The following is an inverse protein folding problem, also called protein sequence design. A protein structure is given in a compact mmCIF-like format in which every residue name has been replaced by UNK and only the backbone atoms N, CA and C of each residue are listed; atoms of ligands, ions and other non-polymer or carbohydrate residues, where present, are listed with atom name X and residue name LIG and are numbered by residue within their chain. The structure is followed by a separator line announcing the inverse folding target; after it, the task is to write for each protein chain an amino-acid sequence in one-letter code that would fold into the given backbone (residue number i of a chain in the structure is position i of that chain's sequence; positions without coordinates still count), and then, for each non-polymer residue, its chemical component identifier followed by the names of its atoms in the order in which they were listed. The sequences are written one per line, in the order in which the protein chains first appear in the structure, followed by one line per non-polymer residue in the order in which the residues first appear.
data_IF_259894715094
#
_entry.id   IF_259894715094
#
_cell.length_a   1.000
_cell.length_b   1.000
_cell.length_c   1.000
_cell.angle_alpha   90.00
_cell.angle_beta   90.00
_cell.angle_gamma   90.00
#
_symmetry.space_group_name_H-M   'P 1'
#
loop_
_entity.id
_entity.type
_entity.pdbx_description
1 polymer ?
#
# COMPACT_ATOMS: atom_id res chain seq x y z
N UNK A 1 26.70 -7.86 -11.26
CA UNK A 1 27.91 -6.17 -12.18
C UNK A 1 27.57 -5.19 -11.10
N UNK A 2 28.41 -4.66 -10.07
CA UNK A 2 28.39 -3.35 -9.48
C UNK A 2 27.72 -2.07 -10.79
N UNK A 3 26.79 -1.65 -10.44
CA UNK A 3 26.23 -0.37 -11.21
C UNK A 3 27.64 0.66 -10.57
N UNK A 4 27.65 1.18 -11.75
CA UNK A 4 28.93 2.52 -11.76
C UNK A 4 28.29 3.36 -11.14
N UNK A 5 26.71 3.80 -10.79
CA UNK A 5 26.09 4.80 -10.58
C UNK A 5 26.37 5.35 -8.52
N UNK A 6 26.60 6.29 -8.68
CA UNK A 6 27.43 6.95 -7.03
C UNK A 6 25.81 7.55 -6.61
N UNK A 7 26.26 7.51 -5.45
CA UNK A 7 25.06 7.69 -4.64
C UNK A 7 24.40 8.82 -5.00
N UNK A 8 24.69 10.31 -5.54
CA UNK A 8 24.77 11.58 -6.16
C UNK A 8 23.45 11.28 -7.70
N UNK A 9 24.24 10.46 -8.33
CA UNK A 9 23.75 10.04 -9.29
C UNK A 9 22.18 9.41 -9.18
N UNK A 10 22.09 8.48 -8.65
CA UNK A 10 20.77 7.90 -8.21
C UNK A 10 19.88 8.66 -7.33
N UNK A 11 20.27 10.03 -6.61
CA UNK A 11 19.26 11.08 -6.03
C UNK A 11 18.93 11.55 -6.94
N UNK A 12 19.72 12.29 -7.88
CA UNK A 12 19.62 13.24 -8.63
C UNK A 12 18.69 12.57 -10.09
N UNK A 13 18.46 11.06 -10.27
CA UNK A 13 17.81 10.35 -10.97
C UNK A 13 16.05 10.81 -10.46
N UNK A 14 16.33 10.00 -9.25
CA UNK A 14 15.10 9.94 -8.22
C UNK A 14 14.06 11.63 -8.35
N UNK A 15 14.96 12.49 -7.86
CA UNK A 15 14.28 13.31 -7.94
C UNK A 15 13.88 14.30 -9.76
N UNK A 16 14.78 13.92 -10.42
CA UNK A 16 14.10 13.92 -12.03
C UNK A 16 12.94 12.82 -12.21
N UNK A 17 12.65 12.18 -11.78
CA UNK A 17 11.47 11.16 -11.98
C UNK A 17 10.57 12.00 -11.12
N UNK A 18 10.39 12.49 -9.82
CA UNK A 18 9.65 13.52 -8.88
C UNK A 18 8.94 14.50 -9.73
N UNK A 19 10.16 15.40 -10.12
CA UNK A 19 10.00 16.42 -11.09
C UNK A 19 9.31 16.46 -12.02
N UNK A 20 9.09 15.12 -12.99
CA UNK A 20 8.19 14.49 -14.14
C UNK A 20 6.69 14.27 -13.68
N UNK A 21 6.48 13.86 -12.34
CA UNK A 21 5.08 13.02 -11.60
C UNK A 21 4.70 14.41 -11.26
N UNK A 22 2.74 14.47 -11.34
CA UNK A 22 2.33 15.32 -11.20
C UNK A 22 1.96 15.08 -9.68
N UNK A 23 2.13 16.34 -9.02
CA UNK A 23 1.92 15.82 -7.40
C UNK A 23 3.25 15.12 -6.50
N UNK A 24 4.47 15.13 -7.50
CA UNK A 24 5.15 14.48 -6.40
C UNK A 24 6.88 15.84 -6.10
N UNK A 25 6.20 16.92 -6.73
CA UNK A 25 6.86 18.51 -6.77
C UNK A 25 7.87 18.54 -5.33
N UNK A 26 7.16 17.92 -4.11
CA UNK A 26 7.92 18.37 -2.82
C UNK A 26 8.92 17.18 -2.28
N UNK A 27 8.82 16.04 -3.01
CA UNK A 27 9.40 15.01 -3.01
C UNK A 27 11.04 15.30 -4.03
N UNK A 28 10.34 16.21 -4.95
CA UNK A 28 11.76 16.67 -6.11
C UNK A 28 12.10 17.92 -5.50
N UNK A 29 11.78 18.46 -4.42
CA UNK A 29 12.43 19.58 -4.05
C UNK A 29 13.76 19.10 -2.59
N UNK A 30 13.01 18.37 -2.10
CA UNK A 30 13.49 17.62 -0.91
C UNK A 30 14.61 16.40 -1.15
N UNK A 31 14.75 15.81 -2.07
CA UNK A 31 15.81 15.38 -2.65
C UNK A 31 16.84 16.22 -3.31
N UNK A 32 16.30 17.24 -4.15
CA UNK A 32 17.44 18.22 -4.32
C UNK A 32 18.25 18.43 -3.25
N UNK A 33 17.18 19.33 -2.05
CA UNK A 33 17.70 19.88 -0.83
C UNK A 33 18.67 18.75 0.05
N UNK A 34 18.51 17.81 -0.15
CA UNK A 34 19.48 16.77 0.23
C UNK A 34 20.47 16.50 -0.38
N UNK A 35 20.74 16.52 -1.47
CA UNK A 35 22.01 16.72 -2.48
C UNK A 35 22.76 17.94 -2.38
N UNK A 36 21.86 19.04 -2.26
CA UNK A 36 23.07 20.10 -1.72
C UNK A 36 23.56 20.38 -0.69
N UNK A 37 22.56 19.90 1.08
CA UNK A 37 23.08 19.72 1.71
C UNK A 37 24.34 18.74 1.96
N UNK A 38 24.36 17.88 1.22
CA UNK A 38 25.00 16.42 1.52
C UNK A 38 26.52 16.82 0.61
N UNK A 39 26.38 17.81 -0.35
CA UNK A 39 27.49 18.51 -0.98
C UNK A 39 28.25 19.27 -0.12
N UNK A 40 27.72 19.97 0.86
CA UNK A 40 27.94 21.12 1.39
C UNK A 40 29.35 20.06 3.16
N UNK A 41 30.62 19.90 2.37
CA UNK A 41 31.69 19.10 3.31
C UNK A 41 31.20 19.25 4.96
N UNK A 42 31.28 20.53 5.26
CA UNK A 42 30.85 20.97 6.80
C UNK A 42 29.41 20.68 7.36
N UNK A 43 28.64 20.01 6.49
CA UNK A 43 26.96 20.01 6.85
C UNK A 43 26.33 18.28 6.88
N UNK A 44 27.47 17.25 6.22
CA UNK A 44 27.39 15.51 6.83
C UNK A 44 25.89 15.62 7.59
N UNK A 45 25.78 15.84 8.59
CA UNK A 45 25.34 15.80 10.01
C UNK A 45 23.92 16.26 9.46
N UNK A 46 23.56 17.54 8.94
CA UNK A 46 22.01 17.83 8.41
C UNK A 46 21.91 17.28 7.23
N UNK A 47 22.45 17.25 6.42
CA UNK A 47 22.62 15.99 5.15
C UNK A 47 21.98 14.64 5.42
N UNK A 48 22.19 14.50 6.01
CA UNK A 48 22.18 12.58 6.79
C UNK A 48 20.62 13.33 7.38
N UNK A 49 20.42 13.83 7.76
CA UNK A 49 19.15 14.36 8.72
C UNK A 49 18.05 14.57 7.77
N UNK A 50 18.01 15.57 6.80
CA UNK A 50 17.38 15.83 5.71
C UNK A 50 17.20 14.24 4.62
N UNK A 51 18.23 13.70 4.41
CA UNK A 51 18.39 11.97 3.91
C UNK A 51 17.22 11.24 4.41
N UNK A 52 17.51 11.20 6.09
CA UNK A 52 16.32 10.47 6.73
C UNK A 52 14.70 11.14 6.45
N UNK A 53 14.96 12.39 6.81
CA UNK A 53 13.05 13.06 6.72
C UNK A 53 12.89 12.89 5.29
N UNK A 54 13.62 12.71 4.22
CA UNK A 54 13.02 11.72 2.85
C UNK A 54 12.77 10.13 2.81
N UNK A 55 13.34 10.25 3.66
CA UNK A 55 13.27 8.37 4.05
C UNK A 55 11.61 8.22 4.73
N UNK A 56 11.54 9.15 5.40
CA UNK A 56 10.08 8.67 5.95
C UNK A 56 9.03 9.30 5.41
N UNK A 57 9.30 10.21 4.48
CA UNK A 57 8.03 10.59 3.48
C UNK A 57 7.52 9.17 2.66
N UNK A 58 9.20 8.95 2.08
CA UNK A 58 9.01 8.09 0.89
C UNK A 58 8.41 6.52 1.44
N UNK A 59 8.11 6.46 3.12
CA UNK A 59 7.92 5.45 3.66
C UNK A 59 6.48 5.28 3.75
N UNK A 60 5.62 6.94 3.89
CA UNK A 60 4.70 7.18 3.72
C UNK A 60 3.67 6.90 2.66
N UNK A 61 4.56 7.09 1.76
CA UNK A 61 4.33 7.11 0.04
C UNK A 61 4.26 5.30 -0.13
N UNK A 62 5.01 4.69 -0.10
CA UNK A 62 5.14 3.31 -0.25
C UNK A 62 4.06 2.80 0.79
N UNK A 63 3.56 3.15 1.57
CA UNK A 63 2.07 2.34 2.63
C UNK A 63 1.13 2.20 1.32
N UNK A 64 1.19 3.66 0.75
CA UNK A 64 -0.04 4.02 -0.06
C UNK A 64 0.14 3.14 -2.44
N UNK A 65 1.35 2.33 -1.75
CA UNK A 65 1.84 1.41 -3.25
C UNK A 65 2.51 2.63 -4.38
N UNK A 66 3.02 3.80 -3.86
CA UNK A 66 3.81 4.57 -4.58
C UNK A 66 5.69 4.35 -4.16
N UNK A 67 6.27 4.82 -5.00
CA UNK A 67 8.10 4.95 -4.70
C UNK A 67 8.76 3.86 -4.51
N UNK A 68 8.15 2.67 -4.23
CA UNK A 68 8.65 1.37 -3.59
C UNK A 68 9.78 1.00 -4.14
N UNK A 69 10.40 1.25 -5.04
CA UNK A 69 12.41 1.15 -5.77
C UNK A 69 12.67 2.60 -4.68
N UNK A 70 12.28 3.35 -5.20
CA UNK A 70 13.10 4.84 -4.21
C UNK A 70 13.08 4.43 -2.79
N UNK A 71 12.36 4.24 -2.12
CA UNK A 71 12.24 4.41 -0.76
C UNK A 71 13.14 3.24 -0.58
N UNK A 72 13.20 2.13 -1.02
CA UNK A 72 14.09 0.67 -0.62
C UNK A 72 15.70 1.45 -0.62
N UNK A 73 15.70 2.21 -1.96
CA UNK A 73 16.88 2.99 -2.51
C UNK A 73 17.84 4.11 -1.20
N UNK A 74 17.01 4.73 -0.90
CA UNK A 74 17.06 6.12 0.00
C UNK A 74 17.04 5.32 1.24
N UNK A 75 16.58 4.20 1.71
CA UNK A 75 16.45 3.89 3.44
C UNK A 75 18.00 3.17 3.18
N UNK A 76 18.59 2.41 1.80
CA UNK A 76 20.13 1.93 2.20
C UNK A 76 21.02 2.62 2.32
N UNK A 77 20.75 3.92 1.37
CA UNK A 77 22.14 4.90 1.28
C UNK A 77 21.61 5.87 2.61
N UNK A 78 20.93 5.86 3.41
CA UNK A 78 21.21 6.57 4.63
C UNK A 78 21.06 5.08 5.91
N UNK A 79 20.75 4.27 5.94
CA UNK A 79 21.75 3.36 6.88
C UNK A 79 22.80 3.38 6.83
N UNK A 80 23.65 3.45 5.10
CA UNK A 80 25.06 3.65 5.28
C UNK A 80 25.39 4.85 5.76
N UNK A 81 24.73 5.71 5.05
CA UNK A 81 25.58 6.97 5.93
C UNK A 81 25.01 7.33 7.26
N UNK A 82 24.24 6.58 7.80
CA UNK A 82 24.08 6.82 9.57
C UNK A 82 25.26 5.96 9.87
N UNK A 83 26.42 5.07 9.54
CA UNK A 83 26.82 3.40 10.28
C UNK A 83 28.39 4.03 9.56
N UNK A 84 28.66 4.38 8.51
CA UNK A 84 29.56 4.42 7.73
C UNK A 84 30.10 5.85 7.44
N UNK A 85 31.24 6.34 8.13
CA UNK A 85 31.68 7.67 8.09
C UNK A 85 31.78 8.27 6.84
N UNK A 86 32.73 7.49 5.90
CA UNK A 86 33.37 7.11 4.97
C UNK A 86 32.26 7.67 3.38
N UNK A 87 30.99 6.64 3.80
CA UNK A 87 30.02 7.01 2.91
C UNK A 87 29.56 8.33 2.98
N UNK A 88 29.86 8.52 1.52
CA UNK A 88 29.24 10.19 1.04
C UNK A 88 28.73 9.88 -0.92
N UNK A 89 28.60 10.72 -0.94
CA UNK A 89 27.50 11.37 -2.46
C UNK A 89 28.43 10.32 -3.83
N UNK A 90 29.69 10.54 -3.27
CA UNK A 90 30.87 9.39 -4.04
C UNK A 90 30.73 8.15 -4.30
N UNK A 91 30.74 7.80 -2.80
CA UNK A 91 30.48 6.53 -2.92
C UNK A 91 29.65 5.91 -3.55
N UNK A 92 29.97 4.31 -3.94
CA UNK A 92 28.45 3.37 -4.73
C UNK A 92 27.71 3.11 -4.59
N UNK A 93 27.01 3.13 -5.27
CA UNK A 93 25.66 2.74 -4.61
C UNK A 93 25.21 1.55 -3.62
N UNK A 94 24.51 1.51 -2.49
CA UNK A 94 24.53 0.33 -1.74
C UNK A 94 24.38 -0.75 -2.14
N UNK A 95 24.80 -2.40 -2.43
CA UNK A 95 24.03 -3.37 -2.86
C UNK A 95 22.72 -3.20 -2.15
N UNK A 96 21.61 -3.07 -2.63
CA UNK A 96 20.27 -3.44 -1.83
C UNK A 96 20.13 -4.60 -2.81
N UNK A 97 20.38 -5.17 -1.58
CA UNK A 97 19.62 -6.84 -1.70
C UNK A 97 18.17 -6.66 -2.20
N UNK A 98 18.01 -6.16 -3.52
CA UNK A 98 16.73 -6.66 -4.26
C UNK A 98 16.98 -7.68 -4.54
N UNK A 99 16.89 -8.96 -3.78
CA UNK A 99 16.63 -10.06 -4.26
C UNK A 99 15.26 -10.66 -3.47
N UNK A 100 14.45 -9.97 -3.94
CA UNK A 100 13.57 -10.77 -4.26
C UNK A 100 13.52 -11.26 -5.62
N UNK A 101 14.45 -12.37 -5.94
CA UNK A 101 14.51 -12.49 -7.22
C UNK A 101 13.21 -12.77 -8.15
N UNK A 102 13.11 -12.63 -9.15
CA UNK A 102 11.64 -12.70 -10.52
C UNK A 102 11.02 -13.47 -9.81
N UNK A 103 11.48 -14.68 -9.26
CA UNK A 103 10.71 -15.62 -8.69
C UNK A 103 10.16 -15.70 -7.63
N UNK A 104 10.81 -15.17 -6.80
CA UNK A 104 10.46 -14.79 -5.46
C UNK A 104 9.06 -13.32 -5.32
N UNK A 105 9.10 -12.37 -6.75
CA UNK A 105 8.12 -11.83 -6.62
C UNK A 105 7.09 -12.09 -7.87
N UNK A 106 7.11 -12.89 -8.52
CA UNK A 106 6.43 -13.63 -9.01
C UNK A 106 5.88 -15.27 -8.24
N UNK A 107 6.21 -15.54 -7.11
CA UNK A 107 5.68 -16.47 -5.89
C UNK A 107 4.87 -15.27 -5.12
N UNK A 108 5.51 -14.37 -4.86
CA UNK A 108 4.43 -13.26 -3.67
C UNK A 108 3.15 -12.88 -4.86
N UNK A 109 3.42 -13.04 -6.01
CA UNK A 109 2.50 -12.41 -6.93
C UNK A 109 1.01 -13.34 -7.15
N UNK A 110 1.87 -15.15 -7.21
CA UNK A 110 1.21 -15.70 -6.86
C UNK A 110 0.63 -16.43 -6.15
N UNK A 111 1.06 -16.16 -4.47
CA UNK A 111 0.86 -15.96 -3.38
C UNK A 111 -0.58 -15.24 -3.47
N UNK A 112 -0.65 -13.82 -3.64
CA UNK A 112 -1.54 -12.92 -3.46
C UNK A 112 -2.65 -13.44 -4.62
N UNK A 113 -2.54 -13.27 -5.62
CA UNK A 113 -3.20 -14.03 -6.41
C UNK A 113 -4.21 -15.47 -5.96
N UNK A 114 -3.11 -16.60 -5.17
CA UNK A 114 -4.05 -17.40 -4.90
C UNK A 114 -5.12 -16.73 -3.32
N UNK A 115 -4.06 -15.82 -2.62
CA UNK A 115 -5.42 -15.39 -1.78
C UNK A 115 -6.52 -14.86 -1.86
N UNK A 116 -6.26 -13.61 -3.05
CA UNK A 116 -7.38 -13.04 -3.63
C UNK A 116 -8.31 -14.10 -4.64
N UNK A 117 -7.92 -15.15 -4.61
CA UNK A 117 -8.66 -16.57 -4.91
C UNK A 117 -9.42 -17.14 -4.12
N UNK A 118 -8.67 -17.17 -3.25
CA UNK A 118 -9.40 -18.12 -2.00
C UNK A 118 -10.52 -16.99 -1.13
N UNK A 119 -10.50 -15.57 -1.23
CA UNK A 119 -11.46 -15.03 -0.62
C UNK A 119 -12.74 -15.46 -1.19
N UNK A 120 -13.73 -15.36 -0.51
CA UNK A 120 -15.64 -15.73 -1.27
C UNK A 120 -15.86 -14.48 -1.37
N UNK A 121 -15.10 -13.27 -1.51
CA UNK A 121 -15.58 -11.85 -1.85
C UNK A 121 -14.43 -10.92 -2.99
N UNK A 122 -15.25 -9.90 -3.77
CA UNK A 122 -14.75 -9.00 -4.72
C UNK A 122 -14.21 -7.90 -3.59
N UNK A 123 -13.40 -6.86 -3.98
CA UNK A 123 -13.13 -5.67 -3.16
C UNK A 123 -13.09 -4.76 -4.10
N UNK A 124 -13.92 -3.49 -4.13
CA UNK A 124 -13.83 -2.31 -4.98
C UNK A 124 -13.81 -1.16 -4.12
N UNK A 125 -12.17 -0.77 -4.07
CA UNK A 125 -11.88 0.38 -3.88
C UNK A 125 -11.35 1.55 -4.25
N UNK A 126 -12.05 3.04 -4.92
CA UNK A 126 -11.56 3.98 -5.65
C UNK A 126 -10.66 4.94 -4.36
N UNK A 127 -9.99 5.59 -4.94
CA UNK A 127 -9.18 6.82 -4.25
C UNK A 127 -9.69 7.64 -3.64
N UNK A 128 -10.61 8.05 -4.64
CA UNK A 128 -11.66 9.08 -4.62
C UNK A 128 -12.99 9.12 -3.99
N UNK A 129 -13.20 7.78 -3.94
CA UNK A 129 -14.67 7.66 -3.18
C UNK A 129 -14.69 7.06 -2.32
N UNK A 130 -15.95 8.06 -1.10
CA UNK A 130 -16.21 7.76 0.64
C UNK A 130 -16.45 6.18 0.44
N UNK A 131 -17.56 5.51 -0.74
CA UNK A 131 -17.72 4.28 -0.79
C UNK A 131 -17.12 3.12 -0.67
N UNK A 132 -16.63 2.10 -0.36
CA UNK A 132 -16.18 0.75 -0.70
C UNK A 132 -17.35 -0.05 -1.01
N UNK A 133 -17.48 -0.77 -2.07
CA UNK A 133 -17.98 -2.48 -2.63
C UNK A 133 -17.62 -3.75 -2.00
N UNK A 134 -18.63 -4.18 -1.60
CA UNK A 134 -17.91 -5.53 -1.75
C UNK A 134 -18.64 -6.25 -2.20
N UNK A 135 -18.43 -7.31 -3.00
CA UNK A 135 -19.25 -8.45 -3.76
C UNK A 135 -19.07 -9.53 -3.49
N UNK A 136 -20.13 -10.52 -2.88
CA UNK A 136 -19.76 -11.35 -2.50
C UNK A 136 -20.97 -12.54 -3.14
N UNK A 137 -20.49 -13.75 -4.26
CA UNK A 137 -21.09 -14.39 -4.92
C UNK A 137 -21.88 -15.41 -3.35
N UNK A 138 -23.24 -15.34 -4.22
CA UNK A 138 -23.92 -16.43 -3.07
C UNK A 138 -25.14 -17.35 -3.79
N UNK A 139 -25.67 -18.15 -3.05
CA UNK A 139 -25.79 -19.58 -3.74
C UNK A 139 -27.20 -19.00 -4.28
N UNK A 140 -27.71 -19.37 -5.45
CA UNK A 140 -29.15 -19.11 -6.55
C UNK A 140 -29.84 -18.57 -5.93
N UNK A 141 -30.37 -19.48 -4.78
CA UNK A 141 -31.41 -19.20 -4.06
C UNK A 141 -31.84 -17.77 -3.20
N UNK A 142 -30.72 -17.11 -3.02
CA UNK A 142 -30.48 -16.57 -1.38
C UNK A 142 -31.40 -15.67 -1.32
N UNK A 143 -32.39 -15.77 -0.52
CA UNK A 143 -33.05 -14.45 0.32
C UNK A 143 -32.56 -13.74 1.20
N UNK A 144 -32.93 -12.04 1.41
CA UNK A 144 -32.34 -11.24 2.09
C UNK A 144 -32.36 -12.00 3.60
N UNK A 145 -33.54 -12.74 4.02
CA UNK A 145 -33.52 -13.62 5.15
C UNK A 145 -32.44 -14.40 5.85
N UNK A 146 -31.63 -15.34 4.22
CA UNK A 146 -30.33 -15.77 4.43
C UNK A 146 -29.40 -15.79 5.06
N UNK A 147 -28.99 -14.02 4.48
CA UNK A 147 -27.93 -13.29 5.15
C UNK A 147 -27.55 -12.36 6.09
N UNK A 148 -26.44 -12.31 6.77
CA UNK A 148 -27.03 -11.78 8.54
C UNK A 148 -25.56 -10.99 8.03
N UNK A 149 -25.63 -9.42 8.10
CA UNK A 149 -24.37 -8.94 8.09
C UNK A 149 -24.74 -8.12 9.37
N UNK A 150 -23.44 -8.32 10.30
CA UNK A 150 -23.16 -7.34 11.92
C UNK A 150 -21.66 -6.48 11.43
N UNK A 151 -22.08 -5.51 11.48
CA UNK A 151 -21.18 -4.34 11.28
C UNK A 151 -20.92 -3.51 12.47
N UNK A 152 -20.09 -3.05 13.13
CA UNK A 152 -19.24 -2.44 13.59
C UNK A 152 -18.45 -1.11 13.23
N UNK A 153 -18.07 -0.47 14.01
CA UNK A 153 -16.87 1.01 12.95
C UNK A 153 -15.50 0.09 12.67
N UNK A 154 -15.57 -0.87 13.47
CA UNK A 154 -13.91 -1.30 13.14
C UNK A 154 -14.17 -3.05 13.05
N UNK A 155 -15.50 -4.04 12.63
CA UNK A 155 -14.94 -5.00 12.63
C UNK A 155 -16.29 -5.49 11.94
N UNK A 156 -16.36 -6.67 10.86
CA UNK A 156 -17.38 -7.10 10.12
C UNK A 156 -17.24 -8.41 10.18
N UNK A 157 -18.50 -9.13 10.02
CA UNK A 157 -18.84 -10.60 10.46
C UNK A 157 -19.85 -10.40 8.90
N UNK A 158 -19.82 -11.58 8.13
CA UNK A 158 -21.32 -11.56 7.34
C UNK A 158 -21.23 -12.82 6.90
N UNK A 159 -22.52 -13.49 7.13
CA UNK A 159 -22.71 -15.07 7.15
C UNK A 159 -23.88 -15.14 6.19
N UNK A 160 -24.10 -15.89 5.20
CA UNK A 160 -24.59 -16.47 3.72
C UNK A 160 -25.09 -17.92 4.06
N UNK A 161 -26.82 -18.42 4.54
CA UNK A 161 -27.11 -19.53 4.74
C UNK A 161 -26.48 -20.21 3.63
N UNK A 162 -25.80 -21.55 3.50
CA UNK A 162 -25.71 -22.47 2.06
C UNK A 162 -24.83 -21.75 1.26
N UNK A 163 -23.93 -21.20 2.06
CA UNK A 163 -22.49 -20.84 1.27
C UNK A 163 -21.46 -21.65 1.67
N UNK A 164 -20.69 -21.80 0.73
CA UNK A 164 -19.37 -23.02 0.99
C UNK A 164 -18.48 -22.48 1.64
N UNK A 165 -18.07 -21.31 1.79
CA UNK A 165 -16.97 -20.43 2.79
C UNK A 165 -18.30 -19.84 3.92
N UNK A 166 -17.86 -20.04 5.26
CA UNK A 166 -18.65 -19.46 6.18
C UNK A 166 -17.72 -19.11 7.71
N UNK A 167 -18.18 -18.45 8.34
CA UNK A 167 -18.13 -17.31 7.97
C UNK A 167 -17.63 -16.32 6.39
N UNK A 168 -18.48 -15.68 5.50
CA UNK A 168 -18.11 -15.21 4.27
C UNK A 168 -16.57 -13.89 4.61
N UNK A 169 -16.89 -13.37 5.58
CA UNK A 169 -16.20 -12.24 6.02
C UNK A 169 -16.26 -12.04 7.63
N UNK A 170 -15.37 -12.45 8.18
CA UNK A 170 -15.07 -12.31 9.91
C UNK A 170 -13.76 -10.93 9.81
N UNK A 171 -13.75 -10.37 10.78
CA UNK A 171 -12.62 -9.51 10.80
C UNK A 171 -12.47 -8.45 11.59
N UNK A 172 -11.11 -7.55 11.76
CA UNK A 172 -11.55 -6.07 11.79
C UNK A 172 -11.25 -5.03 10.61
N UNK A 173 -11.99 -4.39 10.28
CA UNK A 173 -11.28 -3.29 9.25
C UNK A 173 -10.33 -3.21 8.83
N UNK A 174 -9.37 -2.49 7.84
CA UNK A 174 -8.24 -1.56 7.47
C UNK A 174 -8.36 -0.67 8.32
N UNK A 175 -9.38 0.18 7.61
CA UNK A 175 -9.51 1.39 8.51
C UNK A 175 -11.22 1.79 9.49
N UNK A 176 -11.34 2.27 10.46
CA UNK A 176 -12.97 2.45 10.93
C UNK A 176 -13.38 3.24 10.00
N UNK A 177 -14.88 2.52 9.93
CA UNK A 177 -16.00 3.04 8.57
C UNK A 177 -17.29 3.78 9.72
N UNK A 178 -18.37 4.05 8.30
CA UNK A 178 -19.23 4.72 9.53
C UNK A 178 -20.33 3.63 9.15
N UNK A 179 -21.30 3.19 10.86
CA UNK A 179 -21.77 1.89 10.48
C UNK A 179 -22.97 2.46 9.48
N UNK A 180 -23.31 3.94 10.01
CA UNK A 180 -24.64 4.05 9.88
C UNK A 180 -25.05 4.71 8.11
N UNK A 181 -23.89 4.46 7.45
CA UNK A 181 -23.75 4.51 6.42
C UNK A 181 -23.92 3.30 5.38
N UNK A 182 -23.61 2.52 5.88
CA UNK A 182 -23.17 1.22 5.32
C UNK A 182 -24.88 0.08 5.37
N UNK A 183 -24.73 0.09 3.97
CA UNK A 183 -26.22 -0.84 3.69
C UNK A 183 -25.47 -2.43 2.42
N UNK A 184 -26.43 -3.26 2.38
CA UNK A 184 -26.33 -4.29 2.14
C UNK A 184 -27.66 -4.74 1.28
N UNK A 185 -27.58 -5.45 -0.24
CA UNK A 185 -28.30 -5.89 -0.60
C UNK A 185 -28.68 -6.59 -1.90
N UNK A 186 -29.18 -7.77 -2.22
CA UNK A 186 -29.07 -8.73 -3.33
C UNK A 186 -29.05 -8.40 -5.00
N UNK A 187 -28.13 -8.24 -5.14
CA UNK A 187 -28.16 -7.99 -6.78
C UNK A 187 -28.05 -9.50 -7.62
N UNK A 188 -28.81 -9.21 -9.05
CA UNK A 188 -28.70 -10.59 -9.90
C UNK A 188 -29.69 -11.55 -9.28
N UNK A 189 -29.69 -12.44 -10.04
CA UNK A 189 -30.41 -13.67 -10.01
C UNK A 189 -29.63 -15.09 -10.44
N UNK A 190 -30.18 -16.03 -10.14
CA UNK A 190 -29.75 -17.61 -10.68
C UNK A 190 -28.04 -17.59 -10.53
N UNK A 191 -27.58 -18.01 -11.57
CA UNK A 191 -26.51 -18.26 -10.97
C UNK A 191 -25.68 -17.21 -10.57
N UNK A 192 -26.20 -15.66 -10.77
CA UNK A 192 -24.76 -14.66 -10.41
C UNK A 192 -25.49 -13.97 -9.56
N UNK A 193 -26.13 -14.11 -8.55
CA UNK A 193 -26.97 -13.87 -7.31
C UNK A 193 -25.66 -13.25 -6.31
N UNK A 194 -25.88 -12.49 -6.05
CA UNK A 194 -24.47 -11.72 -5.23
C UNK A 194 -25.05 -10.77 -4.34
N UNK A 195 -24.51 -10.77 -3.07
CA UNK A 195 -24.70 -9.63 -2.01
C UNK A 195 -23.36 -8.83 -2.55
N UNK A 196 -24.29 -7.58 -2.30
CA UNK A 196 -23.43 -6.51 -2.17
C UNK A 196 -23.56 -5.88 -1.20
N UNK A 197 -22.10 -5.58 -0.56
CA UNK A 197 -22.25 -4.48 0.72
C UNK A 197 -21.61 -3.15 0.30
N UNK A 198 -22.24 -2.16 0.71
CA UNK A 198 -21.92 -0.82 0.54
C UNK A 198 -21.54 -0.07 1.85
N UNK A 199 -20.38 0.08 1.76
CA UNK A 199 -19.33 0.30 2.99
C UNK A 199 -19.13 1.70 3.16
N UNK A 200 -19.28 2.46 3.91
CA UNK A 200 -18.97 3.78 3.86
C UNK A 200 -17.80 4.27 4.76
N UNK A 201 -16.74 4.85 4.22
CA UNK A 201 -15.19 5.29 5.22
C UNK A 201 -15.74 6.60 6.24
N UNK A 202 -14.51 6.53 7.15
CA UNK A 202 -14.83 7.10 8.20
C UNK A 202 -14.18 8.26 7.99
N UNK A 203 -13.06 7.82 6.78
CA UNK A 203 -11.78 9.30 6.64
C UNK A 203 -11.58 9.07 5.40
N UNK A 204 -11.78 10.40 4.26
CA UNK A 204 -11.23 10.04 2.98
C UNK A 204 -10.07 10.38 2.58
N UNK A 205 -9.74 9.85 1.16
CA UNK A 205 -8.76 10.32 0.53
C UNK A 205 -7.64 9.36 0.72
N UNK A 206 -7.86 8.10 1.22
CA UNK A 206 -7.23 6.66 1.57
C UNK A 206 -7.60 5.60 0.72
N UNK A 207 -6.83 5.17 -0.53
CA UNK A 207 -6.84 3.83 -0.83
C UNK A 207 -6.82 2.85 0.00
N UNK A 208 -7.68 1.87 0.61
CA UNK A 208 -7.17 1.16 1.24
C UNK A 208 -6.80 -0.42 0.94
N UNK A 209 -5.36 -0.69 1.44
CA UNK A 209 -5.46 -1.99 0.13
C UNK A 209 -5.92 -3.23 0.19
N UNK A 210 -7.00 -3.35 1.00
CA UNK A 210 -7.70 -4.52 1.62
C UNK A 210 -8.93 -3.88 2.20
N UNK A 211 -9.94 -5.04 2.19
CA UNK A 211 -11.20 -4.53 3.21
C UNK A 211 -10.72 -4.56 4.76
N UNK A 212 -10.06 -6.11 4.94
CA UNK A 212 -9.47 -6.56 6.45
C UNK A 212 -8.41 -5.81 6.57
N UNK A 213 -7.93 -5.58 7.86
CA UNK A 213 -6.48 -5.39 8.38
C UNK A 213 -5.96 -6.97 8.55
N UNK A 214 -4.84 -6.35 8.84
CA UNK A 214 -3.50 -7.59 9.19
C UNK A 214 -4.18 -7.41 10.39
N UNK A 215 -4.24 -8.15 11.37
CA UNK A 215 -4.89 -8.79 12.08
C UNK A 215 -4.16 -7.67 13.58
N UNK A 216 -4.64 -7.18 14.22
CA UNK A 216 -4.24 -6.84 15.56
C UNK A 216 -3.56 -8.06 16.44
#
# INVERSE_FOLDING_TARGET
MASDETVEQALQRIAEKFQAETGAADFAKLTNHVIATLKDKDSRARGVESLIQLQDQLHVARRLGNYVEEANLVESIAGRMRTDDAYSLQSALPVVQAEQSEEMKEMIRQMQKADLASRPYEFINAADSEEITVNIKVPPATQMKDVTVKLTAANIRVEVKGHELQPCIDGAFYQPVDPAGCDHHLEGSGEKRTLVLDIEKKTNGLKWPDLLGYGA
#
